data_IF_964782811764
#
_entry.id   IF_964782811764
#
_cell.length_a   1.000
_cell.length_b   1.000
_cell.length_c   1.000
_cell.angle_alpha   90.00
_cell.angle_beta   90.00
_cell.angle_gamma   90.00
#
_symmetry.space_group_name_H-M   'P 1'
#
loop_
_entity.id
_entity.type
_entity.pdbx_description
1 polymer ?
#
# COMPACT_ATOMS: atom_id res chain seq x y z
N UNK A 1 0.31 -10.97 -18.03
CA UNK A 1 -0.75 -10.22 -17.99
C UNK A 1 -0.61 -9.72 -18.77
N UNK A 2 -1.12 -8.98 -19.98
CA UNK A 2 -1.15 -8.24 -20.32
C UNK A 2 -1.57 -6.06 -20.21
N UNK A 3 -1.32 -5.06 -20.13
CA UNK A 3 -1.18 -4.01 -19.77
C UNK A 3 -2.85 -3.61 -19.74
N UNK A 4 -3.31 -4.20 -20.82
CA UNK A 4 -4.58 -3.64 -21.38
C UNK A 4 -5.95 -4.39 -20.52
N UNK A 5 -5.31 -5.60 -19.83
CA UNK A 5 -6.23 -6.57 -19.16
C UNK A 5 -6.13 -6.04 -17.83
N UNK A 6 -5.03 -5.42 -16.96
CA UNK A 6 -5.23 -4.81 -15.52
C UNK A 6 -5.76 -3.88 -15.64
N UNK A 7 -5.74 -2.93 -17.04
CA UNK A 7 -6.22 -1.43 -17.33
C UNK A 7 -7.92 -1.70 -17.04
N UNK A 8 -8.27 -2.51 -17.29
CA UNK A 8 -9.88 -3.15 -17.62
C UNK A 8 -10.36 -3.43 -15.95
N UNK A 9 -9.62 -4.11 -15.82
CA UNK A 9 -9.69 -4.85 -14.30
C UNK A 9 -9.90 -3.84 -13.41
N UNK A 10 -8.45 -2.67 -13.33
CA UNK A 10 -8.69 -1.57 -12.15
C UNK A 10 -9.39 -0.63 -12.27
N UNK A 11 -10.55 -0.63 -13.59
CA UNK A 11 -10.94 0.89 -13.72
C UNK A 11 -12.39 0.02 -13.26
N UNK A 12 -12.72 -1.16 -13.41
CA UNK A 12 -14.12 -1.80 -12.46
C UNK A 12 -13.94 -1.89 -10.86
N UNK A 13 -12.77 -1.72 -10.50
CA UNK A 13 -11.95 -2.18 -8.85
C UNK A 13 -12.08 -0.56 -8.43
N UNK A 14 -11.54 0.63 -9.42
CA UNK A 14 -11.41 1.81 -8.97
C UNK A 14 -12.39 2.73 -9.70
N UNK A 15 -13.87 2.47 -9.99
CA UNK A 15 -14.38 3.33 -10.80
C UNK A 15 -14.35 5.13 -10.86
N UNK A 16 -13.88 5.33 -9.54
CA UNK A 16 -13.74 7.01 -8.59
C UNK A 16 -12.49 7.36 -9.76
N UNK A 17 -11.10 6.47 -10.01
CA UNK A 17 -10.03 6.77 -10.37
C UNK A 17 -10.42 7.42 -12.24
N UNK A 18 -9.64 8.35 -12.29
CA UNK A 18 -9.31 8.56 -13.87
C UNK A 18 -8.74 7.77 -14.12
N UNK A 19 -8.85 7.83 -15.41
CA UNK A 19 -7.97 6.77 -16.37
C UNK A 19 -6.57 7.11 -16.62
N UNK A 20 -5.31 7.67 -16.21
CA UNK A 20 -4.34 8.35 -15.70
C UNK A 20 -3.86 7.97 -14.44
N UNK A 21 -5.06 7.97 -13.25
CA UNK A 21 -4.86 7.37 -11.77
C UNK A 21 -4.46 5.83 -12.04
N UNK A 22 -5.30 5.53 -13.37
CA UNK A 22 -5.09 3.65 -13.10
C UNK A 22 -3.63 3.46 -14.21
N UNK A 23 -3.67 4.34 -14.99
CA UNK A 23 -2.26 4.06 -16.04
C UNK A 23 -1.51 4.10 -15.11
N UNK A 24 -1.27 4.88 -13.59
CA UNK A 24 -0.07 4.99 -12.72
C UNK A 24 0.04 3.86 -12.30
N UNK A 25 -1.14 3.35 -11.09
CA UNK A 25 -1.47 2.25 -11.21
C UNK A 25 -1.02 0.71 -11.67
N UNK A 26 -1.30 0.68 -13.01
CA UNK A 26 -0.69 -0.45 -13.86
C UNK A 26 0.83 -0.60 -14.41
N UNK A 27 1.64 1.09 -14.32
CA UNK A 27 2.44 1.10 -14.61
C UNK A 27 2.94 0.79 -13.04
N UNK A 28 3.10 1.09 -12.40
CA UNK A 28 3.47 0.71 -11.16
C UNK A 28 3.87 -1.22 -10.95
N UNK A 29 2.91 -1.36 -11.26
CA UNK A 29 2.92 -3.03 -11.24
C UNK A 29 3.84 -3.57 -12.32
N UNK A 30 3.75 -3.06 -13.52
CA UNK A 30 4.90 -3.89 -14.32
C UNK A 30 6.04 -3.20 -14.47
N UNK A 31 6.32 -2.37 -13.80
CA UNK A 31 7.50 -1.64 -13.46
C UNK A 31 8.19 -1.87 -12.48
N UNK A 32 7.20 -2.36 -11.34
CA UNK A 32 8.13 -2.82 -9.68
C UNK A 32 8.17 -1.74 -9.25
N UNK A 33 7.36 -0.49 -9.36
CA UNK A 33 7.51 1.04 -9.07
C UNK A 33 7.10 0.80 -7.42
N UNK A 34 8.19 1.77 -6.65
CA UNK A 34 7.71 1.81 -5.23
C UNK A 34 7.58 3.30 -4.65
N UNK A 35 7.69 3.67 -3.52
CA UNK A 35 7.78 5.12 -2.94
C UNK A 35 7.96 5.14 -1.94
N UNK A 36 9.31 6.17 -1.16
CA UNK A 36 9.20 6.26 0.30
C UNK A 36 7.87 6.92 0.99
N UNK A 37 8.11 6.68 1.81
CA UNK A 37 7.20 7.47 2.83
C UNK A 37 7.71 8.91 3.47
N UNK A 38 8.58 9.11 3.41
CA UNK A 38 9.46 10.09 3.58
C UNK A 38 10.76 10.26 3.18
N UNK A 39 10.70 11.49 2.61
CA UNK A 39 12.10 11.78 1.68
C UNK A 39 14.11 11.54 2.28
N UNK A 40 13.52 11.73 4.12
CA UNK A 40 14.96 11.51 4.41
C UNK A 40 15.14 10.16 5.28
N UNK A 41 14.10 9.51 5.07
CA UNK A 41 14.24 8.41 6.03
C UNK A 41 13.84 6.80 4.89
N UNK A 42 14.21 6.11 4.87
CA UNK A 42 14.90 4.68 4.49
C UNK A 42 14.34 3.74 4.64
N UNK A 43 13.50 3.72 5.80
CA UNK A 43 12.74 2.25 6.38
C UNK A 43 11.36 2.32 6.56
N UNK A 44 10.83 3.05 5.31
CA UNK A 44 9.40 3.00 5.63
C UNK A 44 9.11 3.11 3.57
N UNK A 45 8.11 2.67 3.09
CA UNK A 45 7.80 2.33 1.73
C UNK A 45 6.61 2.19 1.52
N UNK A 46 5.69 2.63 0.47
CA UNK A 46 4.67 2.34 -0.39
C UNK A 46 5.20 1.42 -1.45
N UNK A 47 3.99 0.00 -1.03
CA UNK A 47 4.73 -0.94 -2.39
C UNK A 47 3.13 -1.35 -2.90
N UNK A 48 2.99 -1.40 -4.41
CA UNK A 48 2.18 -2.41 -4.65
C UNK A 48 2.13 -3.62 -4.52
N UNK A 49 0.74 -3.95 -3.51
CA UNK A 49 0.91 -5.45 -3.73
C UNK A 49 0.25 -6.28 -5.18
N UNK A 50 1.05 -7.44 -5.33
CA UNK A 50 0.92 -8.16 -6.36
C UNK A 50 -0.11 -9.63 -6.65
N UNK A 51 -0.10 -10.02 -4.86
CA UNK A 51 -0.75 -10.78 -4.99
C UNK A 51 -1.96 -10.49 -3.34
N UNK A 52 -2.73 -11.50 -3.01
CA UNK A 52 -3.53 -11.37 -1.67
C UNK A 52 -2.25 -12.19 -0.79
N UNK A 53 -2.55 -11.46 0.48
CA UNK A 53 -1.84 -12.35 1.57
C UNK A 53 -2.38 -13.48 2.56
N UNK A 54 -2.52 -14.61 1.65
CA UNK A 54 -3.12 -15.61 2.40
C UNK A 54 -2.63 -16.35 2.81
N UNK A 55 -1.14 -16.59 2.41
CA UNK A 55 0.09 -18.22 2.82
C UNK A 55 0.43 -17.06 4.58
N UNK A 56 0.47 -17.99 5.40
CA UNK A 56 0.59 -17.88 6.69
C UNK A 56 2.66 -17.98 6.53
N UNK A 57 2.97 -16.96 7.27
CA UNK A 57 3.96 -17.12 7.40
C UNK A 57 4.71 -15.75 8.77
N UNK A 58 6.00 -16.59 9.68
CA UNK A 58 6.09 -16.01 10.66
C UNK A 58 4.69 -15.41 11.00
N UNK A 59 4.59 -14.12 12.44
CA UNK A 59 3.41 -13.78 13.04
C UNK A 59 2.24 -13.32 11.71
N UNK A 60 2.39 -13.77 10.83
CA UNK A 60 1.43 -12.75 9.50
C UNK A 60 1.37 -13.41 8.48
N UNK A 61 1.21 -12.94 7.19
CA UNK A 61 1.00 -13.34 6.00
C UNK A 61 1.26 -12.33 4.81
N UNK A 62 2.43 -13.85 3.93
CA UNK A 62 3.01 -13.41 2.93
C UNK A 62 2.21 -12.54 1.76
N UNK A 63 2.49 -11.36 1.20
CA UNK A 63 2.23 -10.65 0.01
C UNK A 63 3.57 -10.58 -0.83
N UNK A 64 3.38 -10.92 -1.74
CA UNK A 64 4.11 -10.49 -2.94
C UNK A 64 3.92 -9.11 -3.41
N UNK A 65 5.26 -7.98 -3.26
CA UNK A 65 4.75 -6.31 -3.79
C UNK A 65 5.71 -5.90 -4.45
N UNK A 66 5.53 -5.14 -4.87
CA UNK A 66 6.53 -4.43 -6.28
C UNK A 66 7.83 -4.02 -6.07
N UNK A 67 8.15 -3.65 -4.33
CA UNK A 67 9.19 -4.04 -3.56
C UNK A 67 8.76 -3.95 -2.37
N UNK A 68 9.61 -4.67 -1.59
CA UNK A 68 11.26 -5.28 -1.62
C UNK A 68 10.80 -6.55 -2.39
N UNK A 69 9.61 -6.74 -3.00
CA UNK A 69 9.09 -8.22 -3.40
C UNK A 69 8.44 -9.28 -2.39
N UNK A 70 8.69 -9.33 -1.19
CA UNK A 70 7.66 -9.72 -0.08
C UNK A 70 7.47 -9.20 0.72
N UNK A 71 6.54 -8.61 1.26
CA UNK A 71 6.05 -8.18 2.47
C UNK A 71 5.20 -9.43 3.65
N UNK A 72 5.48 -9.09 4.70
CA UNK A 72 4.87 -9.69 6.05
C UNK A 72 3.44 -8.79 6.56
N UNK A 73 2.21 -9.31 6.04
CA UNK A 73 1.27 -8.04 6.09
C UNK A 73 1.04 -8.82 7.41
N UNK A 74 0.67 -8.13 8.80
CA UNK A 74 -0.31 -8.40 9.61
C UNK A 74 -1.52 -8.98 9.93
N UNK A 75 -1.99 -10.33 10.90
CA UNK A 75 -3.47 -10.53 10.64
C UNK A 75 -4.85 -9.33 9.96
N UNK A 76 -4.34 -8.74 10.89
CA UNK A 76 -5.41 -7.74 11.25
C UNK A 76 -5.40 -6.85 9.63
N UNK A 77 -4.43 -6.64 8.95
CA UNK A 77 -4.79 -6.01 7.55
C UNK A 77 -4.35 -6.89 6.33
N UNK A 78 -4.16 -8.21 6.25
CA UNK A 78 -3.86 -9.21 5.52
C UNK A 78 -5.34 -9.24 5.19
N UNK A 79 -6.55 -9.52 5.84
CA UNK A 79 -8.02 -9.77 4.79
C UNK A 79 -8.57 -8.73 3.80
N UNK A 80 -7.55 -6.99 3.66
CA UNK A 80 -7.69 -5.89 3.00
C UNK A 80 -6.52 -6.10 1.88
N UNK A 81 -5.42 -7.06 1.81
CA UNK A 81 -4.64 -7.30 0.96
C UNK A 81 -4.70 -7.83 -0.18
N UNK A 82 -5.14 -6.87 -1.24
CA UNK A 82 -5.44 -7.54 -2.70
C UNK A 82 -4.43 -6.80 -3.73
N UNK A 83 -4.72 -7.53 -4.65
CA UNK A 83 -3.72 -7.13 -5.67
C UNK A 83 -4.44 -5.66 -6.01
N UNK A 84 -3.28 -4.98 -6.64
CA UNK A 84 -3.39 -3.23 -7.11
C UNK A 84 -3.98 -2.00 -5.57
N UNK A 85 -3.76 -2.62 -4.54
CA UNK A 85 -3.88 -2.47 -2.94
C UNK A 85 -2.51 -1.96 -2.55
N UNK A 86 -2.21 -0.83 -2.02
CA UNK A 86 -0.61 -0.35 -1.29
C UNK A 86 -0.79 -0.90 0.30
N UNK A 87 1.00 -2.01 -0.06
CA UNK A 87 1.05 -1.41 1.16
C UNK A 87 1.79 -0.97 1.90
N UNK A 88 1.97 -0.44 3.21
CA UNK A 88 3.00 0.74 3.86
C UNK A 88 3.81 -0.58 4.56
N UNK A 89 5.11 -0.78 3.99
CA UNK A 89 6.41 -2.06 4.22
C UNK A 89 7.47 -0.67 4.60
N UNK A 90 6.95 -1.35 6.37
CA UNK A 90 8.18 -0.80 7.23
C UNK A 90 8.82 -2.06 7.30
N UNK A 91 10.85 -1.75 6.88
CA UNK A 91 11.66 -2.52 7.50
C UNK A 91 11.58 -2.39 9.33
N UNK A 92 11.63 -3.63 9.36
CA UNK A 92 12.16 -4.20 11.09
C UNK A 92 12.98 -5.38 11.00
N UNK A 93 14.28 -5.26 11.44
CA UNK A 93 15.08 -6.90 11.60
C UNK A 93 15.13 -7.28 10.31
N UNK A 94 15.24 -6.56 9.42
CA UNK A 94 15.87 -7.02 8.21
C UNK A 94 14.46 -7.40 7.36
N UNK A 95 13.26 -7.26 7.71
CA UNK A 95 12.22 -7.76 7.26
C UNK A 95 11.53 -6.79 7.16
N UNK A 96 10.62 -6.51 5.84
CA UNK A 96 9.36 -6.04 5.63
C UNK A 96 7.54 -6.18 6.15
N UNK A 97 7.62 -5.53 6.60
CA UNK A 97 6.35 -5.71 7.50
C UNK A 97 4.99 -4.65 7.28
N UNK A 98 3.92 -5.29 6.89
CA UNK A 98 3.10 -4.22 6.80
C UNK A 98 1.71 -4.48 7.52
N UNK A 99 1.88 -3.29 8.84
CA UNK A 99 0.66 -3.13 9.38
C UNK A 99 -0.68 -2.10 8.67
N UNK A 100 -0.79 -1.67 7.75
CA UNK A 100 -1.79 -0.81 7.24
C UNK A 100 -1.75 -1.14 5.63
N UNK A 101 -2.96 -1.52 5.38
CA UNK A 101 -3.15 -1.67 3.40
C UNK A 101 -3.90 -0.85 2.99
N UNK A 102 -3.47 0.35 2.27
CA UNK A 102 -4.27 1.37 1.46
C UNK A 102 -4.76 1.10 0.12
N UNK A 103 -5.97 1.69 -0.19
CA UNK A 103 -6.84 1.74 -1.39
C UNK A 103 -5.78 2.49 -2.32
N UNK A 104 -6.03 2.55 -3.83
CA UNK A 104 -5.49 3.39 -4.51
C UNK A 104 -6.09 4.49 -4.50
N UNK A 105 -6.97 4.83 -4.45
CA UNK A 105 -7.50 6.44 -4.17
C UNK A 105 -6.55 7.07 -3.01
N UNK A 106 -6.74 6.67 -2.17
CA UNK A 106 -6.62 7.13 -0.61
C UNK A 106 -5.15 6.97 -1.32
N UNK A 107 -4.03 6.59 -1.29
CA UNK A 107 -2.37 6.37 -1.34
C UNK A 107 -2.66 7.69 -2.07
N UNK A 108 -3.12 8.27 -3.30
CA UNK A 108 -2.93 9.12 -4.80
C UNK A 108 -3.11 10.50 -3.61
N UNK A 109 -3.79 10.26 -2.83
CA UNK A 109 -3.95 11.80 -1.75
C UNK A 109 -2.51 11.47 -0.97
N UNK A 110 -2.74 10.58 -0.29
CA UNK A 110 -1.58 10.23 1.15
C UNK A 110 0.01 11.18 0.66
N UNK A 111 0.17 10.59 -0.61
CA UNK A 111 1.57 10.76 -1.37
C UNK A 111 1.40 12.49 -1.65
N UNK A 112 0.63 13.28 -1.77
CA UNK A 112 0.28 14.77 -1.86
C UNK A 112 0.43 15.09 -0.44
N UNK A 113 0.09 14.30 0.86
CA UNK A 113 0.40 14.77 2.38
C UNK A 113 1.76 15.38 2.33
N UNK A 114 1.63 16.53 3.68
CA UNK A 114 3.16 16.52 4.32
C UNK A 114 3.08 15.14 5.20
N UNK A 115 4.79 14.82 4.51
CA UNK A 115 5.49 13.49 4.77
C UNK A 115 5.29 13.04 6.17
N UNK A 116 5.98 14.35 6.69
CA UNK A 116 5.94 13.61 8.44
C UNK A 116 5.05 13.90 9.06
N UNK A 117 3.87 14.10 9.03
CA UNK A 117 2.83 13.73 9.40
C UNK A 117 2.36 12.84 8.88
N UNK A 118 2.33 12.26 7.99
CA UNK A 118 2.13 10.83 7.38
C UNK A 118 3.28 10.17 8.06
N UNK A 119 4.28 10.07 8.04
CA UNK A 119 5.02 9.11 8.87
C UNK A 119 4.62 8.95 10.16
N UNK A 120 4.64 10.06 10.92
CA UNK A 120 4.44 10.07 12.25
C UNK A 120 3.03 9.32 12.49
N UNK A 121 2.25 9.51 11.95
CA UNK A 121 0.25 9.14 11.91
C UNK A 121 0.58 7.58 11.13
N UNK A 122 1.56 6.54 11.05
CA UNK A 122 1.07 5.60 9.94
C UNK A 122 2.54 4.87 10.29
N UNK A 123 3.99 5.56 10.61
CA UNK A 123 4.89 4.68 10.56
C UNK A 123 5.46 4.52 11.98
N UNK A 124 5.48 5.69 12.68
CA UNK A 124 5.64 5.78 14.14
C UNK A 124 4.55 5.07 15.09
N UNK A 125 3.52 5.55 14.52
CA UNK A 125 2.50 4.84 15.52
C UNK A 125 2.27 3.32 15.62
N UNK A 126 2.20 3.00 16.79
CA UNK A 126 2.18 1.38 17.46
C UNK A 126 1.01 1.29 17.16
N UNK A 127 -0.56 1.51 16.64
CA UNK A 127 -1.55 0.85 16.85
C UNK A 127 -2.34 1.94 15.07
N UNK A 128 -1.44 1.87 14.15
CA UNK A 128 -2.30 2.47 12.97
C UNK A 128 -3.53 1.83 12.41
N UNK A 129 -3.96 2.64 11.31
CA UNK A 129 -5.50 2.07 11.01
C UNK A 129 -4.51 0.43 10.55
N UNK A 130 -5.35 -0.79 10.24
CA UNK A 130 -5.37 -1.75 9.12
C UNK A 130 -5.65 -1.35 7.89
N UNK A 131 -6.56 -0.48 7.45
CA UNK A 131 -6.86 -0.49 6.08
C UNK A 131 -7.49 1.46 6.40
N UNK A 132 -6.66 1.77 5.23
CA UNK A 132 -7.21 3.03 5.07
C UNK A 132 -7.50 3.12 3.36
N UNK A 133 -8.65 4.02 3.12
CA UNK A 133 -9.84 3.94 2.30
C UNK A 133 -10.18 5.72 1.91
N UNK A 134 -10.52 6.45 1.39
CA UNK A 134 -11.44 7.22 1.34
C UNK A 134 -12.02 7.98 2.70
N UNK A 135 -13.05 7.30 3.25
CA UNK A 135 -13.74 7.38 4.24
C UNK A 135 -12.71 7.09 5.66
N UNK A 136 -11.63 6.31 5.89
CA UNK A 136 -10.83 6.06 7.02
C UNK A 136 -10.12 7.23 6.84
N UNK A 137 -9.29 7.66 5.75
CA UNK A 137 -8.29 8.70 5.32
C UNK A 137 -8.78 10.13 6.70
N UNK A 138 -9.99 10.54 5.87
CA UNK A 138 -10.64 11.98 7.15
C UNK A 138 -9.96 11.77 8.30
N UNK A 139 -9.88 9.98 9.23
CA UNK A 139 -10.21 9.86 10.30
C UNK A 139 -8.88 10.27 10.73
N UNK A 140 -7.53 9.97 10.50
CA UNK A 140 -6.37 9.37 10.34
C UNK A 140 -5.42 10.87 10.41
N UNK A 141 -6.46 11.98 9.57
CA UNK A 141 -5.41 13.48 9.38
C UNK A 141 -6.08 14.24 10.53
N UNK A 142 -7.17 13.63 11.57
CA UNK A 142 -7.96 14.52 12.85
C UNK A 142 -7.64 13.99 14.11
N UNK A 143 -7.01 12.57 14.24
CA UNK A 143 -6.34 12.27 15.26
C UNK A 143 -5.04 12.60 15.49
#
# INVERSE_FOLDING_TARGET
MRAEVLKRHFMRVYPECSRRGIDDLVSAILSGKYWKVHSGRDNAYYAVALTRARIPYMSGFKAKSTAPGTVIVSPRAARFCRRGRVLLAKKKDGIFISDTVIDWPAFLRIIRMDENLVYERLVENSNPPAFINRRTLIAVLRA
#
